data_IF_430624809614
#
_entry.id   IF_430624809614
#
_cell.length_a   1.000
_cell.length_b   1.000
_cell.length_c   1.000
_cell.angle_alpha   90.00
_cell.angle_beta   90.00
_cell.angle_gamma   90.00
#
_symmetry.space_group_name_H-M   'P 1'
#
loop_
_entity.id
_entity.type
_entity.pdbx_description
1 polymer ?
#
# COMPACT_ATOMS: atom_id res chain seq x y z
N UNK A 1 -49.37 46.14 -79.49
CA UNK A 1 -49.76 44.78 -78.71
C UNK A 1 -48.12 44.17 -78.58
N UNK A 2 -48.02 44.14 -77.16
CA UNK A 2 -46.80 43.62 -76.40
C UNK A 2 -47.46 42.76 -75.21
N UNK A 3 -47.00 41.33 -75.10
CA UNK A 3 -47.23 40.38 -74.16
C UNK A 3 -46.38 40.35 -73.31
N UNK A 4 -46.57 40.99 -71.96
CA UNK A 4 -45.64 40.85 -70.78
C UNK A 4 -45.90 39.53 -70.27
N UNK A 5 -44.74 38.37 -70.32
CA UNK A 5 -45.06 37.34 -69.42
C UNK A 5 -44.01 37.39 -68.08
N UNK A 6 -45.00 36.85 -67.06
CA UNK A 6 -44.60 37.23 -66.26
C UNK A 6 -43.75 35.68 -65.46
N UNK A 7 -42.61 35.51 -65.20
CA UNK A 7 -42.00 34.57 -64.75
C UNK A 7 -42.01 34.49 -62.77
N UNK A 8 -42.46 33.12 -62.32
CA UNK A 8 -42.61 32.84 -61.46
C UNK A 8 -41.24 32.11 -61.13
N UNK A 9 -40.70 32.91 -59.88
CA UNK A 9 -39.47 32.18 -59.29
C UNK A 9 -39.79 31.91 -57.85
N UNK A 10 -39.83 30.49 -58.21
CA UNK A 10 -39.91 29.53 -57.06
C UNK A 10 -39.19 29.52 -56.42
N UNK A 11 -39.11 29.69 -54.88
CA UNK A 11 -37.59 30.04 -54.38
C UNK A 11 -37.78 28.76 -53.05
N UNK A 12 -37.13 27.42 -53.06
CA UNK A 12 -36.49 26.69 -52.40
C UNK A 12 -36.18 27.17 -51.13
N UNK A 13 -36.64 26.71 -50.31
CA UNK A 13 -35.84 26.98 -48.62
C UNK A 13 -35.56 25.73 -48.39
N UNK A 14 -34.11 26.08 -48.63
CA UNK A 14 -32.96 24.68 -47.51
C UNK A 14 -33.35 24.85 -46.37
N UNK A 15 -33.87 23.83 -46.10
CA UNK A 15 -33.94 23.21 -44.48
C UNK A 15 -32.59 22.97 -44.14
N UNK A 16 -31.93 24.01 -43.20
CA UNK A 16 -30.89 23.91 -42.28
C UNK A 16 -31.09 22.51 -41.19
N UNK A 17 -30.92 21.23 -41.70
CA UNK A 17 -31.34 20.36 -40.43
C UNK A 17 -29.67 20.40 -39.22
N UNK A 18 -29.82 21.59 -38.51
CA UNK A 18 -29.21 21.70 -37.28
C UNK A 18 -29.32 20.19 -36.61
N UNK A 19 -28.14 19.42 -37.21
CA UNK A 19 -28.31 18.08 -36.23
C UNK A 19 -27.44 18.34 -34.71
N UNK A 20 -28.19 18.59 -33.85
CA UNK A 20 -27.83 18.94 -32.43
C UNK A 20 -27.12 17.47 -32.28
N UNK A 21 -25.56 18.16 -32.16
CA UNK A 21 -24.68 17.71 -30.78
C UNK A 21 -25.45 17.43 -30.09
N UNK A 22 -26.08 15.79 -29.44
CA UNK A 22 -26.06 15.63 -28.05
C UNK A 22 -25.00 15.85 -27.26
N UNK A 23 -25.11 16.60 -26.36
CA UNK A 23 -24.20 16.88 -25.26
C UNK A 23 -23.82 15.98 -24.75
N UNK A 24 -22.81 14.88 -24.75
CA UNK A 24 -22.81 13.53 -24.15
C UNK A 24 -22.57 14.06 -22.30
N UNK A 25 -23.72 13.77 -21.70
CA UNK A 25 -24.08 13.80 -20.32
C UNK A 25 -22.42 14.03 -19.53
N UNK A 26 -22.09 14.78 -18.99
CA UNK A 26 -20.66 14.64 -18.68
C UNK A 26 -20.92 14.00 -17.53
N UNK A 27 -20.43 12.94 -16.84
CA UNK A 27 -21.07 12.01 -15.32
C UNK A 27 -20.73 13.21 -13.98
N UNK A 28 -22.27 13.34 -14.04
CA UNK A 28 -22.32 14.46 -12.68
C UNK A 28 -21.46 14.12 -11.53
N UNK A 29 -20.80 15.00 -11.52
CA UNK A 29 -19.92 14.89 -10.35
C UNK A 29 -20.61 15.14 -8.57
N UNK A 30 -20.59 13.56 -9.09
CA UNK A 30 -21.38 13.63 -7.42
C UNK A 30 -20.64 14.62 -5.81
N UNK A 31 -21.67 15.26 -5.42
CA UNK A 31 -21.51 15.92 -4.30
C UNK A 31 -19.97 16.21 -3.50
N UNK A 32 -19.43 17.22 -3.47
CA UNK A 32 -18.44 17.22 -2.48
C UNK A 32 -18.12 16.37 -1.15
N UNK A 33 -17.99 15.33 -1.40
CA UNK A 33 -17.51 14.56 0.00
C UNK A 33 -17.24 15.26 0.99
N UNK A 34 -17.58 15.01 2.10
CA UNK A 34 -16.97 16.14 3.13
C UNK A 34 -16.01 15.05 3.65
N UNK A 35 -14.47 15.52 4.06
CA UNK A 35 -13.49 14.24 4.46
C UNK A 35 -14.05 13.72 5.61
N UNK A 36 -13.95 12.45 6.03
CA UNK A 36 -14.20 11.93 7.51
C UNK A 36 -13.18 11.39 8.11
N UNK A 37 -13.45 10.72 8.98
CA UNK A 37 -12.30 9.48 9.66
C UNK A 37 -13.50 8.95 10.50
N UNK A 38 -13.49 7.36 10.48
CA UNK A 38 -14.17 6.24 10.97
C UNK A 38 -13.43 5.54 11.76
N UNK A 39 -13.85 5.09 12.16
CA UNK A 39 -13.16 3.69 13.47
C UNK A 39 -13.98 2.75 12.84
N UNK A 40 -13.83 1.34 12.49
CA UNK A 40 -14.24 0.29 11.81
C UNK A 40 -13.58 -0.82 12.46
N UNK A 41 -14.36 -2.06 12.39
CA UNK A 41 -13.96 -3.45 12.64
C UNK A 41 -13.75 -3.71 11.10
N UNK A 42 -12.72 -4.91 11.21
CA UNK A 42 -12.43 -5.24 9.67
C UNK A 42 -12.25 -7.39 10.38
N UNK A 43 -13.09 -7.64 9.73
CA UNK A 43 -12.89 -9.63 9.98
C UNK A 43 -11.71 -10.19 9.29
N UNK A 44 -10.67 -10.37 10.49
CA UNK A 44 -9.74 -11.00 10.01
C UNK A 44 -9.80 -12.23 10.36
N UNK A 45 -8.76 -13.19 9.80
CA UNK A 45 -8.22 -14.43 10.89
C UNK A 45 -7.03 -14.32 11.79
N UNK A 46 -6.88 -15.31 12.98
CA UNK A 46 -5.86 -15.28 13.76
C UNK A 46 -5.07 -16.59 13.54
N UNK A 47 -3.43 -16.41 13.51
CA UNK A 47 -2.83 -17.33 12.86
C UNK A 47 -1.78 -17.32 14.12
N UNK A 48 -1.66 -18.84 13.81
CA UNK A 48 -0.35 -19.55 14.95
C UNK A 48 0.51 -20.30 14.29
N UNK A 49 1.72 -20.52 14.93
CA UNK A 49 2.92 -21.14 14.26
C UNK A 49 2.33 -22.29 14.87
N UNK A 50 2.63 -23.73 14.30
CA UNK A 50 2.55 -25.02 14.54
C UNK A 50 3.74 -25.54 13.69
N UNK A 51 4.64 -26.27 14.82
CA UNK A 51 5.51 -26.94 13.50
C UNK A 51 5.46 -28.16 13.16
N UNK A 52 4.42 -29.02 13.44
CA UNK A 52 3.83 -30.25 12.93
C UNK A 52 3.45 -30.18 11.73
N UNK A 53 2.73 -28.92 10.98
CA UNK A 53 1.88 -29.13 10.17
C UNK A 53 2.71 -28.21 8.65
N UNK A 54 2.94 -28.81 7.95
CA UNK A 54 3.12 -28.10 6.85
C UNK A 54 3.10 -27.19 5.93
N UNK A 55 4.27 -26.31 6.32
CA UNK A 55 3.90 -24.48 6.15
C UNK A 55 4.23 -23.68 7.71
N UNK A 56 3.89 -24.78 8.84
CA UNK A 56 4.07 -23.80 9.70
C UNK A 56 3.18 -23.17 10.17
N UNK A 57 1.82 -22.63 9.77
CA UNK A 57 0.97 -22.02 10.19
C UNK A 57 -0.77 -23.09 10.13
N UNK A 58 -1.35 -22.52 11.23
CA UNK A 58 -2.66 -22.97 11.64
C UNK A 58 -3.70 -21.84 12.17
N UNK A 59 -4.61 -21.98 11.10
CA UNK A 59 -6.03 -21.32 11.80
C UNK A 59 -6.12 -21.02 13.12
N UNK A 60 -6.80 -20.45 14.33
CA UNK A 60 -7.10 -20.15 15.29
C UNK A 60 -8.58 -19.75 14.91
N UNK A 61 -9.07 -19.26 13.73
CA UNK A 61 -10.10 -18.50 14.02
C UNK A 61 -10.28 -17.38 13.48
N UNK A 62 -11.68 -16.94 13.64
CA UNK A 62 -11.77 -15.65 13.38
C UNK A 62 -10.88 -14.20 14.18
N UNK A 63 -10.77 -13.30 13.62
CA UNK A 63 -10.14 -12.05 14.45
C UNK A 63 -11.01 -10.97 14.23
N UNK A 64 -11.47 -9.99 14.83
CA UNK A 64 -12.10 -8.42 14.46
C UNK A 64 -10.91 -7.72 15.10
N UNK A 65 -10.31 -7.25 13.91
CA UNK A 65 -9.15 -6.15 14.05
C UNK A 65 -9.66 -4.53 13.78
N UNK A 66 -9.19 -3.65 14.76
CA UNK A 66 -9.82 -2.10 14.20
C UNK A 66 -9.06 -1.11 13.30
N UNK A 67 -9.57 -0.52 12.48
CA UNK A 67 -9.05 0.70 11.64
C UNK A 67 -9.45 2.12 11.64
N UNK A 68 -8.49 2.81 11.01
CA UNK A 68 -9.01 4.00 11.05
C UNK A 68 -9.07 4.26 9.28
N UNK A 69 -10.16 4.64 8.97
CA UNK A 69 -10.82 4.74 7.63
C UNK A 69 -10.49 6.16 7.62
N UNK A 70 -9.56 7.32 6.34
CA UNK A 70 -9.91 8.66 6.41
C UNK A 70 -10.02 8.92 4.79
N UNK A 71 -11.03 9.82 4.64
CA UNK A 71 -11.63 9.72 3.50
C UNK A 71 -11.51 11.30 3.31
N UNK A 72 -10.53 11.66 2.13
CA UNK A 72 -10.14 13.23 1.66
C UNK A 72 -11.28 13.64 0.86
N UNK A 73 -11.39 15.07 1.08
CA UNK A 73 -12.35 15.98 0.43
C UNK A 73 -12.74 16.62 -0.83
N UNK A 74 -12.05 15.49 -1.81
CA UNK A 74 -11.62 15.62 -3.37
C UNK A 74 -12.96 15.11 -3.74
N UNK A 75 -13.67 15.65 -4.63
CA UNK A 75 -14.62 15.24 -5.92
C UNK A 75 -13.35 13.99 -7.03
N UNK A 76 -13.78 12.85 -7.02
CA UNK A 76 -13.72 12.08 -7.89
C UNK A 76 -14.58 11.51 -9.46
N UNK A 77 -14.90 12.47 -10.00
CA UNK A 77 -15.61 12.59 -10.98
C UNK A 77 -15.48 10.96 -12.08
N UNK A 78 -14.75 9.87 -11.53
CA UNK A 78 -14.90 8.57 -12.59
C UNK A 78 -14.37 7.79 -11.46
N UNK A 79 -15.50 6.43 -11.19
CA UNK A 79 -15.31 5.29 -10.67
C UNK A 79 -14.57 5.02 -9.37
N UNK A 80 -14.76 6.64 -8.07
CA UNK A 80 -14.46 6.70 -6.82
C UNK A 80 -13.06 6.45 -6.58
N UNK A 81 -12.90 6.98 -5.02
CA UNK A 81 -11.28 6.84 -4.60
C UNK A 81 -10.65 6.01 -4.35
N UNK A 82 -9.27 6.05 -5.42
CA UNK A 82 -8.38 5.17 -4.68
C UNK A 82 -7.64 5.16 -3.25
N UNK A 83 -7.45 4.18 -2.52
CA UNK A 83 -7.39 4.00 -1.19
C UNK A 83 -6.01 3.06 -0.94
N UNK A 84 -5.12 3.36 0.25
CA UNK A 84 -3.56 2.92 0.28
C UNK A 84 -4.28 2.08 2.16
N UNK A 85 -4.04 0.95 2.25
CA UNK A 85 -3.76 0.22 3.64
C UNK A 85 -2.40 0.65 4.27
N UNK A 86 -2.49 0.82 5.43
CA UNK A 86 -1.53 0.97 5.97
C UNK A 86 -1.14 0.04 7.38
N UNK A 87 -0.12 -0.42 7.81
CA UNK A 87 0.69 -1.35 8.20
C UNK A 87 1.43 -0.99 9.42
N UNK A 88 0.97 -1.08 10.29
CA UNK A 88 2.34 -0.44 11.34
C UNK A 88 3.39 -1.52 11.56
N UNK A 89 4.53 -1.03 12.07
CA UNK A 89 5.33 -1.95 12.45
C UNK A 89 5.18 -2.78 13.60
N UNK A 90 6.47 -2.86 14.22
CA UNK A 90 6.21 -4.06 15.73
C UNK A 90 5.58 -3.54 16.82
N UNK A 91 6.30 -1.85 16.90
CA UNK A 91 5.82 -1.34 17.91
C UNK A 91 4.13 -0.80 18.07
N UNK A 92 3.09 -1.04 16.90
CA UNK A 92 2.08 -0.80 17.12
C UNK A 92 2.21 0.11 15.93
N UNK A 93 0.39 1.36 16.13
CA UNK A 93 0.32 1.88 15.73
C UNK A 93 0.96 3.63 16.24
N UNK A 94 1.41 4.31 15.05
CA UNK A 94 2.65 5.62 15.97
C UNK A 94 2.56 6.59 14.99
N UNK A 95 3.08 7.65 14.58
CA UNK A 95 2.97 8.95 14.34
C UNK A 95 3.18 8.69 12.76
N UNK A 96 3.93 7.91 12.32
CA UNK A 96 3.82 7.47 10.69
C UNK A 96 2.72 7.24 10.13
N UNK A 97 1.56 6.89 10.85
CA UNK A 97 0.34 6.53 10.07
C UNK A 97 -0.59 7.70 9.70
N UNK A 98 -0.44 8.89 10.93
CA UNK A 98 -0.90 9.95 10.77
C UNK A 98 0.06 10.76 9.75
N UNK A 99 1.52 10.98 9.66
CA UNK A 99 2.26 11.61 8.76
C UNK A 99 2.21 10.76 7.56
N UNK A 100 2.10 10.05 7.13
CA UNK A 100 1.62 9.68 5.33
C UNK A 100 0.27 9.45 4.96
N UNK A 101 -0.50 9.42 5.93
CA UNK A 101 -1.83 9.69 5.91
C UNK A 101 -2.19 11.01 5.60
N UNK A 102 -2.16 12.18 6.21
CA UNK A 102 -1.91 13.70 5.55
C UNK A 102 -1.46 14.13 4.18
N UNK A 103 -0.45 13.48 3.94
CA UNK A 103 0.42 13.72 2.31
C UNK A 103 -0.78 12.39 1.37
N UNK A 104 -1.37 11.50 1.81
CA UNK A 104 -2.10 10.96 1.22
C UNK A 104 -3.75 11.61 1.03
N UNK A 105 -4.52 11.99 1.82
CA UNK A 105 -5.47 12.66 2.12
C UNK A 105 -5.07 13.99 1.13
N UNK A 106 -3.92 15.15 1.17
CA UNK A 106 -4.07 15.84 0.47
C UNK A 106 -3.76 15.59 -1.19
N UNK A 107 -3.13 14.44 -1.75
CA UNK A 107 -3.45 13.67 -2.79
C UNK A 107 -4.43 13.20 -3.49
N UNK A 108 -5.49 13.48 -2.66
CA UNK A 108 -7.16 12.65 -2.81
C UNK A 108 -7.56 11.08 -2.84
N UNK A 109 -6.00 10.53 -2.10
CA UNK A 109 -6.11 8.99 -1.93
C UNK A 109 -6.37 8.52 -0.45
N UNK A 110 -7.96 7.84 -0.27
CA UNK A 110 -8.13 7.33 1.27
C UNK A 110 -6.75 6.57 1.92
N UNK A 111 -7.45 6.49 2.90
CA UNK A 111 -6.18 5.40 3.77
C UNK A 111 -7.20 4.69 4.92
N UNK A 112 -6.37 3.29 5.12
CA UNK A 112 -7.17 2.42 6.14
C UNK A 112 -5.89 2.06 6.78
N UNK A 113 -5.52 2.32 8.20
CA UNK A 113 -4.90 2.10 8.96
C UNK A 113 -5.03 1.72 10.01
N UNK A 114 -4.73 0.29 9.79
CA UNK A 114 -5.13 -0.82 10.91
C UNK A 114 -4.38 -1.22 12.10
N UNK A 115 -5.11 -1.78 13.16
CA UNK A 115 -4.52 -2.17 14.21
C UNK A 115 -4.14 -3.30 14.52
N UNK A 116 -3.00 -4.00 13.98
CA UNK A 116 -3.22 -5.27 14.31
C UNK A 116 -2.78 -6.27 15.61
N UNK A 117 -2.64 -5.32 16.60
CA UNK A 117 -1.95 -5.44 17.77
C UNK A 117 -2.92 -5.56 19.03
N UNK A 118 -4.04 -4.41 18.96
CA UNK A 118 -5.17 -4.55 20.16
C UNK A 118 -5.67 -6.06 20.14
N UNK A 119 -6.37 -6.33 18.97
CA UNK A 119 -7.37 -7.82 19.21
C UNK A 119 -5.89 -8.90 19.48
N UNK A 120 -4.73 -8.82 19.35
CA UNK A 120 -4.15 -9.65 19.79
C UNK A 120 -3.67 -9.73 21.31
N UNK A 121 -3.59 -8.43 21.83
CA UNK A 121 -3.40 -8.18 23.09
C UNK A 121 -1.95 -7.91 23.22
N UNK A 122 -1.09 -7.72 22.51
CA UNK A 122 0.23 -7.08 21.57
C UNK A 122 0.41 -5.75 22.62
N UNK A 123 1.54 -5.93 23.63
CA UNK A 123 1.27 -4.47 23.95
C UNK A 123 2.72 -3.77 24.05
N UNK A 124 3.41 -4.48 23.25
CA UNK A 124 5.39 -4.34 23.49
C UNK A 124 5.77 -4.88 22.11
N UNK A 125 6.40 -4.60 21.53
CA UNK A 125 7.05 -5.33 20.55
C UNK A 125 7.97 -6.63 20.81
N UNK A 126 8.06 -6.92 22.46
CA UNK A 126 8.35 -8.16 22.83
C UNK A 126 7.22 -9.31 22.77
N UNK A 127 6.23 -8.83 22.90
CA UNK A 127 5.07 -10.08 23.05
C UNK A 127 4.26 -10.08 21.85
N UNK A 128 4.73 -9.35 20.80
CA UNK A 128 4.25 -9.38 19.41
C UNK A 128 4.59 -10.99 18.53
N UNK A 129 3.78 -11.80 18.09
CA UNK A 129 3.87 -12.97 17.01
C UNK A 129 5.40 -12.94 16.69
N UNK A 130 5.55 -14.28 16.38
CA UNK A 130 6.91 -14.73 16.08
C UNK A 130 7.42 -14.27 14.81
N UNK A 131 6.67 -14.26 13.93
CA UNK A 131 6.76 -13.92 12.42
C UNK A 131 5.58 -13.24 11.96
N UNK A 132 6.56 -12.30 10.79
CA UNK A 132 5.31 -11.32 10.19
C UNK A 132 3.86 -12.26 9.33
N UNK A 133 4.21 -13.65 8.72
CA UNK A 133 3.40 -14.63 8.38
C UNK A 133 1.94 -14.53 9.04
N UNK A 134 2.16 -14.71 10.46
CA UNK A 134 0.71 -14.45 11.70
C UNK A 134 -0.07 -13.39 11.14
N UNK A 135 0.30 -12.66 10.31
CA UNK A 135 -0.12 -11.43 10.54
C UNK A 135 -0.75 -11.11 9.03
N UNK A 136 -0.66 -11.89 7.67
CA UNK A 136 -0.77 -11.59 6.70
C UNK A 136 -1.95 -11.38 6.16
N UNK A 137 -3.31 -12.82 7.31
CA UNK A 137 -4.67 -12.63 6.58
C UNK A 137 -4.88 -10.78 6.95
N UNK A 138 -4.83 -10.08 7.83
CA UNK A 138 -4.70 -8.82 8.23
C UNK A 138 -4.95 -7.59 6.84
N UNK A 139 -3.62 -7.79 6.38
CA UNK A 139 -3.69 -6.91 5.28
C UNK A 139 -4.33 -7.33 3.96
N UNK A 140 -4.98 -8.36 3.93
CA UNK A 140 -5.97 -9.06 2.89
C UNK A 140 -7.68 -8.81 3.17
N UNK A 141 -8.00 -8.82 4.68
CA UNK A 141 -8.96 -8.24 5.30
C UNK A 141 -9.34 -6.77 5.00
N UNK A 142 -8.38 -5.89 4.92
CA UNK A 142 -7.98 -4.72 4.42
C UNK A 142 -8.38 -4.15 3.60
N UNK A 143 -7.57 -5.00 2.31
CA UNK A 143 -8.17 -5.11 1.31
C UNK A 143 -9.72 -5.57 0.76
N UNK A 144 -10.36 -6.54 1.07
CA UNK A 144 -11.59 -7.18 0.95
C UNK A 144 -12.49 -5.66 1.82
N UNK A 145 -12.06 -5.23 2.71
CA UNK A 145 -12.97 -4.36 3.57
C UNK A 145 -13.18 -2.94 2.53
N UNK A 146 -11.91 -2.40 1.94
CA UNK A 146 -11.93 -1.43 1.18
C UNK A 146 -12.60 -1.70 -0.15
N UNK A 147 -12.58 -3.12 -1.02
CA UNK A 147 -12.87 -3.26 -2.35
C UNK A 147 -14.43 -3.09 -1.73
N UNK A 148 -15.02 -3.24 -1.12
CA UNK A 148 -16.55 -3.08 -0.20
C UNK A 148 -16.98 -1.62 0.20
N UNK A 149 -15.88 -0.86 0.04
CA UNK A 149 -16.34 0.27 0.75
C UNK A 149 -17.44 1.22 -0.50
N UNK A 150 -18.07 1.89 0.15
CA UNK A 150 -18.70 2.52 -1.42
C UNK A 150 -17.89 4.23 -1.19
N UNK A 151 -18.16 4.34 -2.45
CA UNK A 151 -17.31 5.49 -3.19
C UNK A 151 -15.38 5.15 -2.65
N UNK A 152 -15.16 3.79 -2.67
CA UNK A 152 -13.57 3.33 -3.22
C UNK A 152 -13.87 2.70 -4.37
N UNK A 153 -12.70 2.95 -5.10
CA UNK A 153 -12.04 2.44 -6.47
C UNK A 153 -11.50 0.85 -5.97
N UNK A 154 -12.57 -0.17 -6.03
CA UNK A 154 -11.50 -1.52 -6.06
C UNK A 154 -10.69 -2.09 -6.23
N UNK A 155 -10.23 -1.28 -8.17
CA UNK A 155 -9.16 -1.75 -8.86
C UNK A 155 -8.22 -0.64 -8.83
N UNK A 156 -8.01 0.03 -7.71
CA UNK A 156 -7.12 1.28 -7.27
C UNK A 156 -7.04 1.20 -5.70
N UNK A 157 -6.40 0.15 -5.17
CA UNK A 157 -5.77 -0.18 -3.38
C UNK A 157 -4.58 -0.45 -3.27
N UNK A 158 -3.71 0.35 -3.16
CA UNK A 158 -2.49 -0.03 -2.68
C UNK A 158 -2.40 -0.41 -1.60
N UNK A 159 -0.94 -0.41 -0.53
CA UNK A 159 -0.65 -1.02 0.34
C UNK A 159 0.60 -0.62 0.72
N UNK A 160 0.97 0.24 1.92
CA UNK A 160 2.00 0.84 2.43
C UNK A 160 2.41 0.41 3.59
N UNK A 161 3.88 0.36 4.11
CA UNK A 161 3.93 -0.80 5.50
C UNK A 161 5.02 -0.45 5.97
N UNK A 162 5.39 -0.10 7.72
CA UNK A 162 7.00 0.04 8.18
C UNK A 162 7.66 -0.65 8.98
N UNK A 163 8.92 -1.55 8.89
CA UNK A 163 9.52 -2.40 9.34
C UNK A 163 8.25 -3.93 9.28
N UNK A 164 7.72 -4.48 10.32
CA UNK A 164 6.80 -5.69 10.17
C UNK A 164 5.78 -5.48 9.19
N UNK A 165 5.07 -4.09 9.33
CA UNK A 165 3.77 -4.10 7.71
C UNK A 165 4.69 -3.83 6.97
N UNK A 166 5.94 -3.53 6.96
CA UNK A 166 6.95 -3.88 5.77
C UNK A 166 7.27 -4.89 5.06
N UNK A 167 7.39 -5.96 5.49
CA UNK A 167 7.32 -7.58 5.35
C UNK A 167 6.35 -8.14 4.89
N UNK A 168 5.03 -7.57 5.79
CA UNK A 168 4.18 -8.08 4.98
C UNK A 168 3.14 -7.16 3.55
N UNK A 169 4.13 -6.23 3.99
CA UNK A 169 3.67 -5.43 2.40
C UNK A 169 4.73 -5.87 0.91
N UNK A 170 5.67 -6.37 1.63
CA UNK A 170 6.44 -7.61 0.48
C UNK A 170 6.02 -8.38 0.09
N UNK A 171 5.11 -9.31 1.65
CA UNK A 171 4.88 -10.03 1.12
C UNK A 171 3.89 -10.42 -0.11
N UNK A 172 2.56 -9.37 0.12
CA UNK A 172 0.98 -8.96 -0.50
C UNK A 172 1.46 -8.72 -2.56
N UNK A 173 3.42 -8.55 -2.32
CA UNK A 173 2.94 -8.54 -3.89
C UNK A 173 3.53 -9.99 -4.51
N UNK A 174 3.54 -10.63 -3.75
CA UNK A 174 3.67 -12.13 -4.07
C UNK A 174 2.72 -13.07 -4.50
N UNK A 175 2.89 -13.32 -5.79
CA UNK A 175 2.04 -14.36 -6.25
C UNK A 175 1.32 -15.44 -5.06
N UNK A 176 2.08 -16.24 -3.83
CA UNK A 176 2.18 -17.17 -3.53
C UNK A 176 0.60 -16.79 -1.88
N UNK A 177 1.30 -15.51 -1.59
CA UNK A 177 0.49 -14.90 -0.54
C UNK A 177 -0.94 -14.56 -1.14
N UNK A 178 -1.23 -13.70 -2.20
CA UNK A 178 -1.93 -12.87 -2.61
C UNK A 178 -2.75 -14.01 -3.33
N UNK A 179 -2.63 -15.47 -3.93
CA UNK A 179 -3.45 -16.28 -3.88
C UNK A 179 -3.97 -17.33 -3.08
N UNK A 180 -3.13 -17.28 -2.04
CA UNK A 180 -3.72 -17.93 -0.33
C UNK A 180 -4.32 -16.92 0.25
N UNK A 181 -4.62 -15.63 0.50
CA UNK A 181 -5.51 -14.67 1.21
C UNK A 181 -6.18 -13.84 0.29
N UNK A 182 -5.98 -13.62 -1.09
CA UNK A 182 -6.34 -12.29 -1.37
C UNK A 182 -8.01 -12.67 -1.90
N UNK A 183 -8.54 -13.93 -2.04
CA UNK A 183 -9.61 -14.24 -3.10
C UNK A 183 -10.00 -13.84 -3.95
N UNK A 184 -9.15 -13.49 -4.84
CA UNK A 184 -8.89 -13.06 -6.55
C UNK A 184 -8.58 -11.51 -5.58
N UNK A 185 -8.52 -10.76 -5.03
CA UNK A 185 -7.94 -9.57 -5.43
C UNK A 185 -6.49 -9.32 -5.05
N UNK A 186 -5.94 -8.16 -5.53
CA UNK A 186 -4.40 -8.15 -5.35
C UNK A 186 -4.57 -6.78 -5.27
N UNK A 187 -3.03 -6.09 -4.46
CA UNK A 187 -3.03 -4.75 -4.25
C UNK A 187 -2.40 -3.98 -5.61
N UNK A 188 -2.64 -3.15 -5.78
CA UNK A 188 -2.40 -2.42 -7.39
C UNK A 188 -0.83 -1.81 -6.96
N UNK A 189 -0.43 -1.57 -5.73
CA UNK A 189 1.05 -0.71 -5.43
C UNK A 189 0.93 -0.99 -4.28
N UNK A 190 2.30 -1.09 -4.49
CA UNK A 190 3.43 -1.78 -2.34
C UNK A 190 4.28 -0.83 -2.23
N UNK A 191 4.69 0.00 -0.84
CA UNK A 191 5.55 0.60 -0.53
C UNK A 191 6.17 -0.15 0.47
N UNK A 192 6.73 -0.70 0.76
CA UNK A 192 7.72 -1.57 2.03
C UNK A 192 9.10 -0.67 3.04
N UNK A 193 8.81 0.22 3.72
CA UNK A 193 9.42 1.26 4.36
C UNK A 193 10.69 0.09 5.32
N UNK A 194 11.78 0.04 5.12
CA UNK A 194 12.75 -0.28 6.01
C UNK A 194 12.49 -1.84 6.13
N UNK A 195 12.14 -2.85 5.24
CA UNK A 195 11.58 -4.34 5.22
C UNK A 195 11.90 -5.36 5.69
N UNK A 196 13.14 -5.24 6.36
CA UNK A 196 14.73 -6.47 6.75
C UNK A 196 15.05 -6.93 5.18
N UNK A 197 15.61 -6.20 4.14
CA UNK A 197 16.03 -7.11 2.93
C UNK A 197 17.26 -8.18 3.54
N UNK A 198 18.06 -8.13 4.38
CA UNK A 198 18.40 -9.47 4.67
C UNK A 198 17.94 -10.41 4.91
N UNK A 199 16.87 -10.40 5.16
CA UNK A 199 16.03 -11.80 5.71
C UNK A 199 15.34 -12.11 4.43
N UNK A 200 15.22 -11.83 3.48
CA UNK A 200 14.81 -12.14 1.64
C UNK A 200 15.88 -12.93 0.88
N UNK A 201 17.50 -12.28 1.52
CA UNK A 201 18.55 -12.95 0.89
C UNK A 201 19.35 -14.10 1.80
N UNK A 202 18.57 -14.44 3.04
CA UNK A 202 19.16 -15.05 3.84
C UNK A 202 18.05 -16.90 3.35
N UNK A 203 18.57 -17.49 2.99
CA UNK A 203 18.10 -19.07 2.34
C UNK A 203 17.69 -19.50 3.70
N UNK A 204 17.96 -19.58 4.87
CA UNK A 204 17.77 -20.28 6.29
C UNK A 204 16.43 -19.45 6.48
N UNK A 205 16.32 -18.18 6.48
CA UNK A 205 14.74 -17.89 6.10
C UNK A 205 13.76 -18.03 5.38
N UNK A 206 13.03 -19.38 5.33
CA UNK A 206 12.06 -19.77 4.23
C UNK A 206 10.64 -18.72 3.98
N UNK A 207 10.33 -18.49 5.54
CA UNK A 207 9.65 -17.52 5.86
C UNK A 207 10.05 -15.85 5.07
N UNK A 208 11.16 -15.49 4.62
CA UNK A 208 11.03 -14.47 3.09
C UNK A 208 11.44 -14.61 2.07
N UNK A 209 10.56 -14.88 1.36
CA UNK A 209 10.29 -15.33 0.05
C UNK A 209 9.88 -13.86 -0.83
N UNK A 210 10.74 -13.33 -2.02
CA UNK A 210 10.19 -12.58 -2.59
C UNK A 210 10.77 -12.94 -3.85
N UNK A 211 10.33 -12.78 -5.49
CA UNK A 211 10.65 -12.94 -6.53
C UNK A 211 10.68 -14.52 -7.11
N UNK A 212 10.62 -14.98 -8.36
CA UNK A 212 10.48 -16.30 -8.99
C UNK A 212 11.93 -17.05 -8.75
N UNK A 213 12.79 -16.20 -8.55
CA UNK A 213 14.19 -16.88 -8.03
C UNK A 213 14.19 -18.20 -6.33
N UNK A 214 13.17 -17.68 -5.91
CA UNK A 214 12.87 -18.24 -4.70
C UNK A 214 11.52 -18.91 -4.58
N UNK A 215 11.49 -19.12 -6.01
CA UNK A 215 9.97 -20.25 -6.08
C UNK A 215 8.55 -19.27 -5.90
N UNK A 216 8.87 -18.24 -5.67
CA UNK A 216 7.51 -17.23 -5.29
C UNK A 216 7.45 -15.57 -6.19
N UNK A 217 7.27 -15.90 -7.55
CA UNK A 217 6.66 -14.94 -8.17
C UNK A 217 6.02 -13.49 -7.95
N UNK A 218 6.41 -12.62 -8.66
CA UNK A 218 6.37 -11.11 -8.11
C UNK A 218 4.09 -11.11 -8.58
N UNK A 219 3.29 -10.11 -8.18
CA UNK A 219 2.27 -10.38 -9.18
C UNK A 219 1.87 -9.53 -10.12
N UNK A 220 2.69 -8.62 -10.65
CA UNK A 220 3.37 -8.19 -12.01
C UNK A 220 2.82 -6.69 -11.31
N UNK A 221 2.74 -6.60 -10.37
CA UNK A 221 2.55 -4.86 -9.93
C UNK A 221 3.48 -4.36 -8.69
N UNK A 222 3.74 -3.07 -9.32
CA UNK A 222 5.06 -2.32 -8.79
C UNK A 222 4.83 -2.21 -7.20
N UNK A 223 6.40 -2.02 -7.05
CA UNK A 223 6.90 -2.00 -5.17
C UNK A 223 7.81 -1.02 -4.93
N UNK A 224 7.76 -0.42 -4.26
CA UNK A 224 8.73 0.81 -3.98
C UNK A 224 9.53 0.45 -2.04
N UNK A 225 10.68 -0.09 -2.38
CA UNK A 225 11.34 -0.22 -1.10
C UNK A 225 12.09 1.00 -0.89
N UNK A 226 11.85 1.56 0.60
CA UNK A 226 12.48 2.58 0.80
C UNK A 226 13.32 2.62 2.29
N UNK A 227 14.76 2.15 2.36
CA UNK A 227 15.55 2.16 3.47
C UNK A 227 16.60 3.00 3.84
N UNK A 228 17.05 3.37 5.06
CA UNK A 228 18.03 4.14 5.53
C UNK A 228 19.42 3.31 5.45
N UNK A 229 20.28 4.19 4.54
CA UNK A 229 22.10 4.00 4.92
C UNK A 229 22.41 3.60 6.41
N UNK A 230 21.89 4.04 7.24
CA UNK A 230 21.92 3.76 8.74
C UNK A 230 21.32 2.35 9.13
N UNK A 231 20.10 1.78 8.46
CA UNK A 231 19.39 1.01 8.92
C UNK A 231 19.98 -0.11 9.85
N UNK A 232 19.52 -0.05 11.21
CA UNK A 232 20.56 -0.89 12.00
C UNK A 232 20.02 -2.50 11.92
N UNK A 233 19.04 -2.90 11.15
CA UNK A 233 18.61 -4.47 11.17
C UNK A 233 19.53 -4.88 9.60
N UNK A 234 19.46 -3.84 8.59
CA UNK A 234 20.27 -4.53 7.23
C UNK A 234 21.68 -3.70 7.01
N UNK A 235 22.05 -3.11 8.20
CA UNK A 235 23.03 -2.14 8.10
C UNK A 235 23.71 -1.67 7.28
N UNK A 236 22.90 -1.26 6.11
CA UNK A 236 22.87 -0.20 5.26
C UNK A 236 21.74 -0.38 4.41
N UNK A 237 21.77 0.23 3.16
CA UNK A 237 20.39 0.02 2.29
C UNK A 237 21.11 -0.83 1.00
N UNK A 238 22.17 -1.73 1.37
CA UNK A 238 23.54 -2.71 0.20
C UNK A 238 22.41 -4.04 0.36
N UNK A 239 21.32 -4.64 1.51
CA UNK A 239 20.62 -5.97 1.39
C UNK A 239 19.74 -5.70 0.19
N UNK A 240 18.79 -4.53 0.43
CA UNK A 240 17.79 -3.87 -0.27
C UNK A 240 18.22 -4.16 -2.27
N UNK A 241 19.26 -3.41 -1.82
CA UNK A 241 19.95 -3.59 -3.28
C UNK A 241 19.75 -4.72 -3.87
N UNK A 242 20.47 -5.88 -3.29
CA UNK A 242 20.66 -6.87 -3.23
C UNK A 242 19.75 -8.34 -3.85
N UNK A 243 18.82 -7.85 -2.60
CA UNK A 243 17.43 -8.45 -3.15
C UNK A 243 17.29 -8.32 -4.48
N UNK A 244 16.73 -6.60 -5.01
CA UNK A 244 16.38 -6.61 -6.06
C UNK A 244 17.21 -6.89 -7.28
N UNK A 245 19.01 -6.90 -7.13
CA UNK A 245 19.74 -7.88 -7.96
C UNK A 245 19.66 -8.82 -8.51
N UNK A 246 18.89 -9.61 -7.33
CA UNK A 246 18.77 -11.19 -7.27
C UNK A 246 17.33 -11.82 -8.59
N UNK A 247 16.69 -10.94 -8.85
CA UNK A 247 15.05 -11.02 -9.57
C UNK A 247 15.31 -11.32 -11.23
N UNK A 248 14.60 -11.91 -11.68
CA UNK A 248 14.67 -11.95 -12.88
C UNK A 248 14.41 -10.30 -13.68
N UNK A 249 14.82 -10.42 -14.78
CA UNK A 249 14.28 -8.71 -15.44
C UNK A 249 13.13 -8.77 -15.59
N UNK A 250 12.03 -9.30 -15.83
CA UNK A 250 10.97 -8.19 -15.69
C UNK A 250 10.65 -7.77 -14.68
N UNK A 251 10.90 -9.10 -13.32
CA UNK A 251 10.68 -8.23 -11.66
C UNK A 251 11.05 -7.47 -11.33
N UNK A 252 12.59 -6.90 -12.17
CA UNK A 252 13.59 -6.26 -11.52
C UNK A 252 12.90 -4.99 -11.85
N UNK A 253 12.12 -5.37 -13.04
CA UNK A 253 11.64 -3.43 -13.55
C UNK A 253 10.60 -3.34 -12.65
N UNK A 254 9.71 -3.91 -11.59
CA UNK A 254 8.54 -3.85 -10.83
C UNK A 254 9.30 -3.18 -9.61
N UNK A 255 10.62 -3.23 -9.70
CA UNK A 255 11.31 -3.32 -7.70
C UNK A 255 11.83 -1.77 -7.99
N UNK A 256 11.98 -0.40 -7.65
CA UNK A 256 12.37 0.67 -6.90
C UNK A 256 13.07 0.51 -5.74
N UNK A 257 14.06 0.52 -5.63
CA UNK A 257 15.28 0.80 -4.38
C UNK A 257 15.14 2.10 -4.19
N UNK A 258 14.47 2.73 -3.03
CA UNK A 258 15.06 4.11 -2.51
C UNK A 258 16.19 4.19 -1.38
N UNK A 259 17.33 4.88 -1.44
CA UNK A 259 17.93 4.82 -0.08
C UNK A 259 18.52 6.49 0.36
N UNK A 260 18.60 6.50 2.09
CA UNK A 260 18.28 7.39 2.46
C UNK A 260 19.46 7.92 3.47
N UNK A 261 19.98 8.54 3.06
CA UNK A 261 21.21 8.90 3.87
C UNK A 261 21.30 9.20 5.06
N UNK A 262 22.37 9.19 5.95
CA UNK A 262 21.19 9.38 7.27
C UNK A 262 20.74 8.94 8.31
N UNK A 263 19.76 8.06 7.79
CA UNK A 263 18.62 7.81 8.08
C UNK A 263 18.57 6.38 8.44
N UNK A 264 18.12 5.70 10.25
CA UNK A 264 18.31 4.95 10.88
C UNK A 264 17.17 4.31 10.21
N UNK A 265 17.08 2.97 11.06
CA UNK A 265 15.87 2.37 11.02
C UNK A 265 14.47 3.44 11.82
N UNK A 266 12.98 3.06 11.02
CA UNK A 266 12.61 4.33 11.75
C UNK A 266 12.50 5.47 11.73
N UNK A 267 13.30 6.03 10.48
CA UNK A 267 13.72 7.63 10.46
C UNK A 267 12.47 9.02 10.73
N UNK A 268 11.80 7.92 10.11
CA UNK A 268 10.28 8.93 9.55
C UNK A 268 9.36 8.41 11.14
N UNK A 269 9.59 7.94 11.96
CA UNK A 269 8.88 7.97 13.07
C UNK A 269 8.19 9.57 13.51
N UNK A 270 9.13 10.88 13.59
CA UNK A 270 9.15 11.71 13.92
C UNK A 270 8.87 11.93 15.88
N UNK A 271 9.40 10.61 16.16
CA UNK A 271 9.03 10.85 17.97
C UNK A 271 10.54 10.80 17.81
N UNK A 272 10.40 10.87 19.71
CA UNK A 272 11.58 10.73 20.84
C UNK A 272 12.32 9.84 20.42
N UNK A 273 13.79 9.46 20.03
CA UNK A 273 14.87 8.71 19.80
C UNK A 273 14.53 7.66 21.25
N UNK A 274 14.64 6.16 20.12
CA UNK A 274 14.52 5.21 21.35
C UNK A 274 15.40 3.99 20.21
N UNK A 275 15.93 3.06 21.42
CA UNK A 275 16.90 2.08 21.09
C UNK A 275 16.33 0.81 21.71
N UNK A 276 15.72 -0.43 20.92
CA UNK A 276 15.64 -1.34 20.93
C UNK A 276 16.58 -2.55 20.89
N UNK A 277 16.23 -3.56 21.85
CA UNK A 277 16.89 -4.49 21.45
C UNK A 277 16.37 -5.84 21.09
N UNK A 278 16.81 -6.85 19.73
CA UNK A 278 15.81 -7.09 19.11
C UNK A 278 16.91 -8.29 18.60
N UNK A 279 16.20 -9.36 18.45
CA UNK A 279 17.15 -10.63 17.50
C UNK A 279 17.25 -10.64 16.11
N UNK A 280 16.72 -10.25 15.66
CA UNK A 280 16.85 -9.96 14.17
C UNK A 280 17.83 -8.60 13.76
N UNK A 281 18.01 -7.29 14.65
CA UNK A 281 18.93 -6.80 14.86
C UNK A 281 20.51 -7.24 13.93
N UNK A 282 21.20 -6.30 12.93
CA UNK A 282 23.09 -6.45 12.30
C UNK A 282 22.67 -7.57 11.73
N UNK A 283 21.58 -7.94 10.72
CA UNK A 283 21.49 -8.77 9.82
C UNK A 283 21.53 -10.01 10.39
N UNK A 284 20.44 -10.10 11.49
CA UNK A 284 20.30 -11.38 12.33
C UNK A 284 21.16 -12.07 13.79
N UNK A 285 22.38 -10.72 13.58
CA UNK A 285 22.95 -11.32 14.77
C UNK A 285 22.46 -11.10 16.21
N UNK A 286 21.27 -10.22 15.94
CA UNK A 286 21.05 -9.53 17.67
C UNK A 286 21.82 -8.62 17.92
N UNK A 287 20.96 -7.36 19.05
CA UNK A 287 21.78 -6.54 19.24
C UNK A 287 20.99 -5.21 19.78
N UNK A 288 21.03 -3.88 19.57
CA UNK A 288 20.55 -2.64 19.85
C UNK A 288 20.15 -1.82 18.41
N UNK A 289 19.35 -1.66 18.13
CA UNK A 289 18.85 -1.50 16.72
C UNK A 289 18.25 0.65 17.34
N UNK A 290 18.68 2.12 17.01
CA UNK A 290 18.75 2.92 17.36
C UNK A 290 17.66 3.46 16.06
N UNK A 291 16.56 4.11 16.73
CA UNK A 291 15.31 4.67 15.72
C UNK A 291 15.65 6.15 16.08
N UNK A 292 16.41 7.34 15.10
CA UNK A 292 16.44 8.17 15.34
C UNK A 292 15.89 9.34 14.45
N UNK A 293 14.89 10.60 14.57
CA UNK A 293 13.94 10.67 13.67
C UNK A 293 15.22 11.72 12.95
N UNK A 294 14.49 11.84 11.70
CA UNK A 294 15.72 12.32 10.30
C UNK A 294 14.54 13.16 9.48
N UNK A 295 14.42 14.13 10.00
CA UNK A 295 12.61 15.11 9.83
C UNK A 295 13.07 15.58 8.06
N UNK A 296 14.34 15.31 7.04
CA UNK A 296 14.53 16.17 5.62
C UNK A 296 14.08 14.81 4.69
N UNK A 297 15.17 13.50 5.49
CA UNK A 297 14.44 12.41 4.99
C UNK A 297 13.04 11.49 5.16
N UNK A 298 12.56 12.10 6.50
CA UNK A 298 11.15 11.62 6.54
C UNK A 298 10.13 12.07 5.10
N UNK A 299 10.46 13.63 5.04
CA UNK A 299 9.51 14.48 4.38
C UNK A 299 9.88 14.16 2.96
N UNK A 300 11.07 13.52 2.58
CA UNK A 300 11.50 13.10 1.40
C UNK A 300 10.98 11.93 1.18
N UNK A 301 11.00 10.88 2.02
CA UNK A 301 10.24 9.74 1.91
C UNK A 301 8.91 9.70 1.40
N UNK A 302 7.92 10.81 1.95
CA UNK A 302 6.51 11.21 2.64
C UNK A 302 6.25 11.28 0.96
N UNK A 303 6.92 12.60 0.21
CA UNK A 303 6.81 13.13 -0.99
C UNK A 303 6.89 12.01 -1.87
N UNK A 304 8.17 10.97 -1.96
CA UNK A 304 8.01 9.46 -2.86
C UNK A 304 7.03 8.84 -2.70
N UNK A 305 6.81 8.59 -1.85
CA UNK A 305 5.47 7.51 -1.83
C UNK A 305 3.87 8.32 -1.95
N UNK A 306 3.83 9.51 -1.93
CA UNK A 306 2.53 9.86 -2.61
C UNK A 306 2.83 10.11 -4.17
N UNK A 307 3.92 10.24 -4.45
CA UNK A 307 4.00 10.18 -6.20
C UNK A 307 4.41 9.11 -6.45
N UNK A 308 4.59 8.22 -5.82
CA UNK A 308 4.78 6.25 -6.35
C UNK A 308 2.62 6.28 -6.66
N UNK A 309 2.31 6.20 -5.56
CA UNK A 309 0.82 6.17 -5.38
C UNK A 309 0.21 6.60 -6.25
N UNK A 310 0.50 8.12 -6.83
CA UNK A 310 -0.57 9.01 -7.42
C UNK A 310 -0.34 8.93 -8.64
N UNK A 311 0.83 7.67 -9.67
CA UNK A 311 1.01 7.25 -10.56
C UNK A 311 0.60 5.96 -10.54
N UNK A 312 0.26 5.05 -9.92
CA UNK A 312 0.29 3.86 -9.96
C UNK A 312 -1.38 3.52 -9.69
N UNK A 313 -2.10 4.30 -8.66
CA UNK A 313 -3.13 4.22 -8.82
C UNK A 313 -3.84 5.47 -9.17
#
# INVERSE_FOLDING_TARGET
MKICRYAVLAGFLMANAFSGVQAHDRPNCAEQRRPSIEFVEIQSEKLAFDPAVPGGVVSQGPLTVKAKLSIPAKRHCRGGLPAVVILHGSAGIDSRGDFYTGGLLEAGIATLEIDMWEARGVTSPANRPLLPILTYPDAFAALAFLSKQEGIDPERIGVMGFSWGAIMTLASATEQVTQHYGDGRRFKAHVANYPLCYGYNNPRLPYFSFGSQNGNPLTGTPVMIQIGELDGYDESAAPCHALKAVLPADEQALVDVVSYPNATHAWDRLMVPIAITDNFAHLGRGGTVEMIPEVEQAYSARQKTVRFFRRQL
#
